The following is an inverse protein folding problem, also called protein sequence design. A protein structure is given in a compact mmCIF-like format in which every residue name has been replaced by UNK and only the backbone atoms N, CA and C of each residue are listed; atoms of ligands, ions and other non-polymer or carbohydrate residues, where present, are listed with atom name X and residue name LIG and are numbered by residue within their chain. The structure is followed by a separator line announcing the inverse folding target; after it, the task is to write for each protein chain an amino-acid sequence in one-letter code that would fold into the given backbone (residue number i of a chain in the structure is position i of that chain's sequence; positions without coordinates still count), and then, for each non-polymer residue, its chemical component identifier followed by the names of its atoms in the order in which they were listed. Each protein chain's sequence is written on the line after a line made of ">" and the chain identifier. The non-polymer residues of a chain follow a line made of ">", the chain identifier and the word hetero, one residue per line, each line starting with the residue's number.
data_IF_692483163236
#
_entry.id   IF_692483163236
#
_cell.length_a   1.000
_cell.length_b   1.000
_cell.length_c   1.000
_cell.angle_alpha   90.00
_cell.angle_beta   90.00
_cell.angle_gamma   90.00
#
_symmetry.space_group_name_H-M   'P 1'
#
loop_
_entity.id
_entity.type
_entity.pdbx_description
1 polymer ?
#
# COMPACT_ATOMS: atom_id res chain seq x y z
N UNK A 1 25.62 46.07 -49.83
CA UNK A 1 24.41 46.74 -48.48
C UNK A 1 24.88 46.02 -47.27
N UNK A 2 25.30 46.92 -46.01
CA UNK A 2 25.22 47.13 -44.88
C UNK A 2 25.27 45.31 -44.62
N UNK A 3 26.52 45.11 -43.96
CA UNK A 3 27.05 44.92 -42.37
C UNK A 3 26.32 43.78 -41.70
N UNK A 4 27.61 42.96 -40.44
CA UNK A 4 28.61 43.26 -39.70
C UNK A 4 28.74 42.04 -38.96
N UNK A 5 30.35 42.07 -39.20
CA UNK A 5 30.59 40.87 -38.38
C UNK A 5 30.48 40.27 -37.11
N UNK A 6 31.69 38.89 -36.69
CA UNK A 6 31.72 38.20 -35.86
C UNK A 6 32.82 37.05 -35.63
N UNK A 7 34.40 37.04 -35.93
CA UNK A 7 34.41 36.80 -35.06
C UNK A 7 34.82 35.78 -34.13
N UNK A 8 36.24 34.57 -34.81
CA UNK A 8 36.41 33.43 -34.16
C UNK A 8 36.93 33.82 -32.69
N UNK A 9 36.87 33.16 -31.73
CA UNK A 9 37.74 32.05 -30.14
C UNK A 9 37.71 30.91 -29.81
N UNK A 10 38.55 30.12 -29.88
CA UNK A 10 38.63 29.30 -28.61
C UNK A 10 39.36 29.82 -27.83
N UNK A 11 39.11 29.70 -26.02
CA UNK A 11 39.49 29.52 -24.71
C UNK A 11 38.91 28.22 -23.96
N UNK A 12 40.10 27.62 -23.69
CA UNK A 12 40.20 26.78 -22.28
C UNK A 12 40.06 27.86 -21.40
N UNK A 13 39.26 27.24 -19.95
CA UNK A 13 39.63 27.93 -18.63
C UNK A 13 38.83 27.01 -17.82
N UNK A 14 39.46 26.07 -16.98
CA UNK A 14 39.14 25.27 -16.36
C UNK A 14 38.75 26.07 -14.85
N UNK A 15 37.60 25.49 -14.19
CA UNK A 15 36.65 25.97 -13.27
C UNK A 15 37.16 24.59 -12.09
N UNK A 16 37.18 24.91 -11.18
CA UNK A 16 37.48 23.95 -9.86
C UNK A 16 36.30 23.51 -9.23
N UNK A 17 36.00 22.08 -9.22
CA UNK A 17 34.91 21.46 -8.17
C UNK A 17 35.52 22.10 -6.83
N UNK A 18 34.51 22.70 -6.27
CA UNK A 18 34.68 23.00 -4.88
C UNK A 18 33.28 21.89 -4.55
N UNK A 19 34.02 20.80 -4.13
CA UNK A 19 33.03 20.12 -2.76
C UNK A 19 32.38 20.86 -2.22
N UNK A 20 30.79 21.25 -2.01
CA UNK A 20 30.39 21.73 -0.89
C UNK A 20 29.57 20.87 -0.43
N UNK A 21 29.73 20.69 1.28
CA UNK A 21 28.87 19.53 1.87
C UNK A 21 27.36 19.73 1.66
N UNK A 22 26.90 18.46 1.78
CA UNK A 22 25.35 18.19 1.28
C UNK A 22 25.11 19.05 3.20
N UNK A 23 24.21 19.96 2.90
CA UNK A 23 23.35 20.31 3.92
C UNK A 23 22.39 21.14 3.31
N UNK A 24 21.35 20.89 2.04
CA UNK A 24 20.60 21.68 1.89
C UNK A 24 19.40 21.87 3.08
N UNK A 25 19.19 23.02 3.73
CA UNK A 25 18.52 23.56 4.35
C UNK A 25 17.19 23.84 3.55
N UNK A 26 16.16 23.05 4.19
CA UNK A 26 14.57 23.70 3.25
C UNK A 26 14.54 24.51 3.25
N UNK A 27 13.52 25.53 2.70
CA UNK A 27 13.36 26.91 2.45
C UNK A 27 12.74 27.50 3.97
N UNK A 28 13.30 28.47 4.25
CA UNK A 28 13.02 29.38 5.84
C UNK A 28 11.29 29.38 5.68
N UNK A 29 10.24 28.32 6.24
CA UNK A 29 8.46 28.52 6.28
C UNK A 29 8.79 27.18 7.73
N UNK A 30 7.48 27.52 8.18
CA UNK A 30 7.23 26.61 9.22
C UNK A 30 7.37 25.12 8.77
N UNK A 31 8.05 24.48 9.84
CA UNK A 31 8.21 23.14 9.03
C UNK A 31 7.32 22.36 9.08
N UNK A 32 7.10 21.05 7.61
CA UNK A 32 5.80 20.50 7.95
C UNK A 32 5.93 19.10 8.64
N UNK A 33 5.43 18.52 10.02
CA UNK A 33 5.53 17.20 9.84
C UNK A 33 4.90 16.10 9.02
N UNK A 34 4.94 14.90 8.97
CA UNK A 34 4.66 14.42 8.67
C UNK A 34 4.01 12.96 9.25
N UNK A 35 2.50 13.16 9.49
CA UNK A 35 2.08 11.58 10.67
C UNK A 35 1.51 10.56 9.23
N UNK A 36 2.05 9.50 9.26
CA UNK A 36 1.72 8.66 8.67
C UNK A 36 1.07 7.40 9.40
N UNK A 37 -0.06 7.08 9.11
CA UNK A 37 -1.24 6.22 9.47
C UNK A 37 -1.33 5.33 8.83
N UNK A 38 -0.96 3.84 9.16
CA UNK A 38 -1.84 2.79 8.05
C UNK A 38 -2.51 1.69 9.20
N UNK A 39 -3.07 0.17 8.22
CA UNK A 39 -3.52 -0.56 8.98
C UNK A 39 -3.44 -1.53 7.53
N UNK A 40 -3.58 -2.84 8.68
CA UNK A 40 -3.31 -3.91 7.84
C UNK A 40 -5.15 -4.57 7.47
N UNK A 41 -4.62 -4.74 5.85
CA UNK A 41 -5.83 -5.98 5.32
C UNK A 41 -7.58 -5.13 5.25
N UNK A 42 -7.23 -3.83 5.40
CA UNK A 42 -8.47 -2.84 5.40
C UNK A 42 -9.45 -2.95 3.95
N UNK A 43 -8.09 -2.49 3.07
CA UNK A 43 -9.04 -1.91 1.61
C UNK A 43 -9.62 -1.13 1.54
N UNK A 44 -11.15 -0.81 0.93
CA UNK A 44 -11.74 0.20 0.64
C UNK A 44 -13.05 -0.17 1.44
N UNK A 45 -12.93 -1.47 2.54
CA UNK A 45 -14.25 -1.62 3.43
C UNK A 45 -14.59 -0.63 4.78
N UNK A 46 -13.95 0.67 4.55
CA UNK A 46 -14.26 1.95 5.46
C UNK A 46 -15.14 2.70 5.27
N UNK A 47 -15.98 3.38 5.97
CA UNK A 47 -16.88 4.47 5.75
C UNK A 47 -16.62 5.23 4.30
N UNK A 48 -15.80 6.28 4.43
CA UNK A 48 -15.69 6.98 3.45
C UNK A 48 -15.26 6.49 2.28
N UNK A 49 -15.91 5.62 2.05
CA UNK A 49 -15.47 4.39 0.82
C UNK A 49 -16.85 3.79 0.43
N UNK A 50 -18.07 4.19 1.06
CA UNK A 50 -19.17 3.58 0.78
C UNK A 50 -19.55 2.03 1.31
N UNK A 51 -18.94 1.94 2.52
CA UNK A 51 -18.80 0.91 2.73
C UNK A 51 -19.76 1.18 4.51
N UNK A 52 -20.74 -0.19 3.99
CA UNK A 52 -21.49 -0.69 5.59
C UNK A 52 -21.01 0.25 6.65
N UNK A 53 -19.05 -0.67 6.92
CA UNK A 53 -18.50 -0.54 8.07
C UNK A 53 -18.22 0.54 9.12
N UNK A 54 -19.13 1.05 9.98
CA UNK A 54 -18.72 2.85 10.37
C UNK A 54 -17.43 2.79 11.11
N UNK A 55 -16.70 3.84 10.44
CA UNK A 55 -15.80 4.31 10.84
C UNK A 55 -15.61 5.72 11.13
N UNK A 56 -16.47 6.64 11.71
CA UNK A 56 -16.49 8.15 12.23
C UNK A 56 -15.26 8.68 11.94
N UNK A 57 -14.28 8.09 13.13
CA UNK A 57 -12.94 9.26 12.80
C UNK A 57 -12.12 9.31 11.71
N UNK A 58 -12.47 8.05 10.62
CA UNK A 58 -12.07 7.80 9.18
C UNK A 58 -12.35 9.05 8.83
N UNK A 59 -13.88 8.64 8.54
CA UNK A 59 -14.52 10.00 8.01
C UNK A 59 -14.57 10.91 8.04
N UNK A 60 -14.06 11.59 9.21
CA UNK A 60 -13.58 12.60 9.50
C UNK A 60 -12.12 13.23 9.29
N UNK A 61 -11.40 12.56 9.22
CA UNK A 61 -10.08 12.91 8.71
C UNK A 61 -10.44 13.13 6.61
N UNK A 62 -11.49 12.46 6.49
CA UNK A 62 -11.82 12.62 4.93
C UNK A 62 -12.60 13.71 4.63
N UNK A 63 -13.93 14.33 5.34
CA UNK A 63 -14.24 15.57 5.39
C UNK A 63 -13.12 16.50 5.32
N UNK A 64 -12.25 16.52 6.38
CA UNK A 64 -10.77 17.28 5.89
C UNK A 64 -10.10 17.62 5.22
N UNK A 65 -9.61 16.58 4.80
CA UNK A 65 -8.64 16.26 3.68
C UNK A 65 -9.50 15.80 2.27
N UNK A 66 -8.07 14.75 1.06
CA UNK A 66 -8.49 14.62 0.23
C UNK A 66 -8.73 13.34 -0.03
N UNK A 67 -9.81 12.38 -0.20
CA UNK A 67 -9.83 11.19 -0.52
C UNK A 67 -10.00 10.52 -1.72
N UNK A 68 -9.14 9.48 -2.30
CA UNK A 68 -9.08 8.84 -3.45
C UNK A 68 -9.83 7.56 -3.46
N UNK A 69 -10.65 7.96 -4.34
CA UNK A 69 -11.60 6.68 -4.46
C UNK A 69 -11.12 5.91 -5.53
N UNK A 70 -9.83 6.46 -6.36
CA UNK A 70 -9.26 5.29 -7.48
C UNK A 70 -7.46 5.27 -6.53
N UNK A 71 -7.54 4.37 -5.77
CA UNK A 71 -6.01 4.80 -4.92
C UNK A 71 -5.73 2.98 -4.91
N UNK A 72 -4.36 2.78 -5.59
CA UNK A 72 -4.21 1.11 -5.98
C UNK A 72 -3.06 0.35 -4.97
N UNK A 73 -2.35 -0.61 -4.82
CA UNK A 73 -1.53 -1.10 -3.79
C UNK A 73 -0.70 -1.95 -5.41
N UNK A 74 0.27 -1.53 -5.23
CA UNK A 74 1.18 -2.10 -5.92
C UNK A 74 1.73 -3.72 -5.96
N UNK A 75 0.87 -4.14 -4.98
CA UNK A 75 0.77 -5.52 -4.31
C UNK A 75 -0.50 -5.77 -3.34
N UNK A 76 -0.99 -6.86 -3.37
CA UNK A 76 -2.24 -7.22 -2.54
C UNK A 76 -1.54 -7.99 -1.73
N UNK A 77 -0.73 -7.66 -0.77
CA UNK A 77 0.64 -8.46 0.06
C UNK A 77 0.96 -7.71 0.99
N UNK A 78 1.13 -7.71 2.36
CA UNK A 78 1.36 -6.80 3.26
C UNK A 78 3.06 -5.99 3.44
N UNK A 79 3.72 -6.67 2.89
CA UNK A 79 5.15 -6.12 3.34
C UNK A 79 5.07 -5.80 1.63
N UNK A 80 5.09 -6.40 0.77
CA UNK A 80 5.25 -5.59 -0.80
C UNK A 80 4.69 -4.25 -0.98
N UNK A 81 3.34 -4.24 -0.49
CA UNK A 81 2.64 -2.92 -0.52
C UNK A 81 2.84 -1.73 0.12
N UNK A 82 3.52 -2.25 1.57
CA UNK A 82 4.27 -1.33 2.13
C UNK A 82 5.46 -0.89 1.84
N UNK A 83 6.33 -1.49 1.49
CA UNK A 83 7.55 -1.32 0.80
C UNK A 83 7.75 -1.00 -0.59
N UNK A 84 6.29 -0.87 -1.48
CA UNK A 84 5.93 -0.02 -2.74
C UNK A 84 5.51 1.65 -2.23
N UNK A 85 4.83 1.72 -1.62
CA UNK A 85 4.44 2.89 -1.40
C UNK A 85 6.21 3.57 -0.45
N UNK A 86 6.85 3.18 0.75
CA UNK A 86 7.59 3.82 1.20
C UNK A 86 9.14 3.84 0.62
N UNK A 87 9.18 3.26 -0.96
CA UNK A 87 10.21 3.20 -1.34
C UNK A 87 10.25 3.87 -2.72
N UNK A 88 8.57 4.41 -2.88
CA UNK A 88 8.32 5.04 -4.10
C UNK A 88 8.92 3.61 -5.64
N UNK A 89 8.47 2.12 -5.72
CA UNK A 89 9.35 1.29 -6.48
C UNK A 89 8.29 0.31 -6.56
N UNK A 90 8.85 -0.77 -7.49
CA UNK A 90 7.76 -1.78 -7.49
C UNK A 90 8.16 -2.61 -6.48
N UNK A 91 7.27 -3.66 -5.70
CA UNK A 91 7.94 -4.88 -5.33
C UNK A 91 9.41 -5.53 -5.84
N UNK A 92 9.56 -6.09 -6.92
CA UNK A 92 10.59 -6.28 -7.49
C UNK A 92 11.99 -5.55 -7.51
N UNK A 93 11.51 -3.99 -7.60
CA UNK A 93 12.45 -3.56 -8.09
C UNK A 93 13.25 -2.95 -6.55
N UNK A 94 12.32 -2.77 -5.65
CA UNK A 94 12.32 -2.56 -4.33
C UNK A 94 13.41 -4.07 -3.38
N UNK A 95 13.06 -5.23 -4.22
CA UNK A 95 13.48 -6.51 -3.54
C UNK A 95 12.26 -7.16 -2.47
N UNK A 96 11.08 -5.91 -2.06
CA UNK A 96 10.41 -6.98 -1.07
C UNK A 96 9.16 -7.83 -1.90
N UNK A 97 9.49 -8.78 -2.47
CA UNK A 97 8.63 -9.90 -3.38
C UNK A 97 8.14 -10.72 -2.82
N UNK A 98 7.45 -10.45 -1.08
CA UNK A 98 7.50 -11.54 -0.05
C UNK A 98 7.11 -11.13 1.36
N UNK A 99 7.08 -11.44 2.04
CA UNK A 99 6.92 -11.19 3.67
C UNK A 99 8.08 -11.20 4.63
N UNK A 100 8.15 -9.84 5.01
CA UNK A 100 9.20 -9.31 5.94
C UNK A 100 9.57 -10.91 6.96
N UNK A 101 8.78 -11.26 7.76
CA UNK A 101 8.60 -12.27 8.78
C UNK A 101 9.41 -13.60 8.40
N UNK A 102 8.62 -13.68 6.66
CA UNK A 102 9.31 -15.31 6.32
C UNK A 102 10.43 -15.00 5.90
N UNK A 103 11.01 -13.98 6.02
CA UNK A 103 12.94 -14.00 5.44
C UNK A 103 12.73 -12.53 4.54
N UNK A 104 11.73 -12.35 3.78
CA UNK A 104 11.86 -11.18 2.92
C UNK A 104 12.64 -10.27 3.17
N UNK A 105 13.32 -9.07 2.20
CA UNK A 105 14.11 -8.34 2.76
C UNK A 105 14.38 -7.29 1.77
N UNK A 106 14.15 -5.94 1.89
CA UNK A 106 14.50 -4.77 0.69
C UNK A 106 16.32 -4.99 0.82
N UNK A 107 16.09 -4.53 -1.06
CA UNK A 107 17.20 -4.65 -1.23
C UNK A 107 18.21 -3.00 -0.69
N UNK A 108 17.16 -2.63 -0.69
CA UNK A 108 18.18 -1.58 0.17
C UNK A 108 17.51 -0.28 0.81
N UNK A 109 17.13 -0.91 2.42
CA UNK A 109 16.48 0.14 3.12
C UNK A 109 16.67 1.32 3.14
N UNK A 110 17.85 1.78 2.74
CA UNK A 110 18.31 3.53 3.14
C UNK A 110 17.10 4.00 1.84
N UNK A 111 16.26 3.37 1.01
CA UNK A 111 15.39 4.35 0.20
C UNK A 111 14.19 4.66 0.50
N UNK A 112 14.03 3.91 1.76
CA UNK A 112 12.64 4.00 2.80
C UNK A 112 12.67 5.64 3.23
N UNK A 113 11.07 6.18 2.79
CA UNK A 113 10.87 7.52 2.44
C UNK A 113 11.46 7.83 4.19
N UNK A 114 10.93 7.41 5.07
CA UNK A 114 11.34 8.12 6.66
C UNK A 114 13.11 8.33 6.76
N UNK A 115 13.86 7.10 5.89
CA UNK A 115 15.24 7.23 6.15
C UNK A 115 16.13 7.98 4.87
N UNK A 116 15.07 8.56 4.12
CA UNK A 116 16.11 9.29 3.29
C UNK A 116 15.23 10.93 3.72
N UNK A 117 14.15 11.20 4.52
CA UNK A 117 13.79 12.23 4.83
C UNK A 117 14.82 12.50 6.60
N UNK A 118 15.10 11.76 6.91
CA UNK A 118 16.35 12.22 7.64
C UNK A 118 17.19 12.52 7.55
N UNK A 119 17.58 12.93 6.38
CA UNK A 119 19.06 13.83 5.81
C UNK A 119 18.64 14.79 5.85
N UNK A 120 17.54 15.54 5.65
CA UNK A 120 16.75 16.72 5.41
C UNK A 120 16.31 17.09 7.22
N UNK A 121 16.23 16.48 8.08
CA UNK A 121 16.64 16.91 9.74
C UNK A 121 15.24 16.61 10.16
N UNK A 122 14.63 15.30 9.48
CA UNK A 122 13.19 14.39 10.67
C UNK A 122 13.80 13.78 11.22
N UNK A 123 12.94 14.29 12.21
CA UNK A 123 12.96 12.42 13.26
C UNK A 123 12.20 11.73 13.13
N UNK A 124 12.32 10.26 12.47
CA UNK A 124 11.91 9.36 12.25
C UNK A 124 11.71 8.57 13.49
N UNK A 125 10.24 8.26 13.88
CA UNK A 125 9.50 7.61 14.88
C UNK A 125 8.32 6.88 14.37
N UNK A 126 8.92 5.55 14.97
CA UNK A 126 8.14 4.54 15.07
C UNK A 126 7.17 4.10 15.94
N UNK A 127 5.42 3.95 15.63
CA UNK A 127 4.86 3.22 16.87
C UNK A 127 4.15 2.51 16.15
N UNK A 128 3.62 1.25 17.04
CA UNK A 128 3.08 -0.09 16.31
C UNK A 128 4.25 -0.67 15.27
N UNK A 129 3.78 -1.20 14.39
CA UNK A 129 4.07 -1.90 12.99
C UNK A 129 4.70 -1.40 11.85
N UNK A 130 5.44 -1.92 10.80
CA UNK A 130 6.06 -1.11 9.55
C UNK A 130 5.96 -2.46 8.53
N UNK A 131 5.96 -3.47 9.34
CA UNK A 131 6.42 -5.08 8.17
C UNK A 131 7.08 -5.11 7.07
N UNK A 132 7.99 -4.13 6.60
CA UNK A 132 8.63 -4.30 5.67
C UNK A 132 10.28 -4.58 5.97
N UNK A 133 10.40 -5.24 7.43
CA UNK A 133 11.38 -5.67 7.85
C UNK A 133 10.91 -6.50 9.00
N UNK A 134 11.45 -7.87 9.33
CA UNK A 134 11.06 -8.87 10.53
C UNK A 134 11.06 -8.13 11.64
N UNK A 135 12.60 -7.50 11.86
CA UNK A 135 12.89 -6.72 13.06
C UNK A 135 12.87 -5.07 13.02
N UNK A 136 11.93 -4.58 13.57
CA UNK A 136 12.20 -2.81 13.07
C UNK A 136 13.39 -2.14 13.80
N UNK A 137 14.20 -2.78 14.73
CA UNK A 137 15.11 -2.62 14.86
C UNK A 137 16.21 -1.75 14.01
N UNK A 138 16.27 -3.11 13.18
CA UNK A 138 17.39 -3.18 11.61
C UNK A 138 16.57 -1.61 11.11
N UNK A 139 15.67 -1.23 10.78
CA UNK A 139 15.34 -0.43 9.93
C UNK A 139 15.69 0.96 10.14
N UNK A 140 16.94 1.39 11.29
CA UNK A 140 17.25 2.55 11.98
C UNK A 140 15.93 3.83 12.46
N UNK A 141 14.89 3.56 12.59
CA UNK A 141 14.49 5.29 13.08
C UNK A 141 14.92 5.41 14.24
N UNK A 142 14.94 6.77 14.25
CA UNK A 142 15.47 7.90 15.48
C UNK A 142 14.81 7.43 16.56
N UNK A 143 13.90 6.82 17.06
CA UNK A 143 13.20 6.45 18.05
C UNK A 143 12.16 5.24 17.65
N UNK A 144 12.63 4.20 17.42
CA UNK A 144 11.75 2.77 17.62
C UNK A 144 10.91 2.96 18.80
N UNK A 145 9.29 3.27 18.96
CA UNK A 145 8.52 3.03 20.32
C UNK A 145 7.39 1.52 20.00
N UNK A 146 7.94 1.19 19.38
CA UNK A 146 6.89 -0.13 19.06
C UNK A 146 7.31 -1.25 20.47
N UNK A 147 6.35 -2.02 20.46
CA UNK A 147 5.90 -2.12 22.19
C UNK A 147 6.47 -4.05 22.14
N UNK A 148 7.09 -4.11 23.14
CA UNK A 148 7.62 -6.01 22.84
C UNK A 148 6.58 -6.17 24.26
N UNK A 149 5.76 -6.99 24.64
CA UNK A 149 5.28 -7.54 25.64
C UNK A 149 6.70 -8.64 26.71
N UNK A 150 5.88 -8.96 27.44
CA UNK A 150 6.71 -9.84 28.70
C UNK A 150 6.92 -10.91 27.91
N UNK A 151 6.58 -11.63 26.59
CA UNK A 151 6.99 -12.51 25.73
C UNK A 151 8.08 -12.32 25.17
N UNK A 152 8.49 -11.35 24.88
CA UNK A 152 9.04 -10.56 23.71
C UNK A 152 8.04 -10.48 22.17
N UNK A 153 6.72 -10.58 22.60
CA UNK A 153 6.50 -10.66 21.09
C UNK A 153 5.91 -8.71 20.90
N UNK A 154 6.42 -8.37 19.85
CA UNK A 154 5.75 -7.00 19.60
C UNK A 154 4.23 -6.96 18.96
N UNK A 155 3.97 -5.99 19.58
CA UNK A 155 2.35 -5.47 20.12
C UNK A 155 1.87 -4.36 19.11
N UNK A 156 0.76 -4.27 17.77
CA UNK A 156 0.81 -3.20 17.67
C UNK A 156 -0.95 -3.09 17.19
N UNK A 157 -1.67 -3.51 18.46
CA UNK A 157 -3.33 -3.84 18.66
C UNK A 157 -3.52 -1.81 18.68
N UNK A 158 -4.54 -1.53 18.48
CA UNK A 158 -4.66 0.09 18.13
C UNK A 158 -4.84 0.48 20.13
N UNK A 159 -5.43 -0.45 20.83
CA UNK A 159 -5.12 0.19 22.21
C UNK A 159 -3.67 0.08 22.74
N UNK A 160 -2.87 -0.38 22.17
CA UNK A 160 -1.39 0.03 22.56
C UNK A 160 -0.91 0.86 21.68
N UNK A 161 -0.91 0.71 20.43
CA UNK A 161 -0.52 1.84 19.43
C UNK A 161 -0.98 3.32 19.55
N UNK A 162 -1.81 3.42 19.71
CA UNK A 162 -2.60 4.87 20.17
C UNK A 162 -2.11 5.60 21.39
N UNK A 163 -2.42 4.96 22.06
CA UNK A 163 -1.55 5.66 23.84
C UNK A 163 -0.04 5.74 23.07
N UNK A 164 0.65 4.81 22.30
CA UNK A 164 2.07 5.54 22.43
C UNK A 164 2.03 6.76 21.45
N UNK A 165 1.97 6.95 20.40
CA UNK A 165 1.77 7.82 19.11
C UNK A 165 1.03 8.99 19.97
N UNK A 166 0.36 9.05 21.01
CA UNK A 166 -0.58 10.01 21.68
C UNK A 166 0.52 10.45 22.63
N UNK A 167 0.72 9.89 23.50
CA UNK A 167 2.40 10.27 24.12
C UNK A 167 3.38 11.51 23.37
N UNK A 168 3.79 10.38 22.17
CA UNK A 168 5.23 11.58 21.75
C UNK A 168 4.30 12.64 21.31
N UNK A 169 3.02 12.87 20.78
CA UNK A 169 2.70 13.78 20.27
C UNK A 169 2.45 14.92 21.26
N UNK A 170 1.69 14.31 22.67
CA UNK A 170 2.06 14.95 24.11
C UNK A 170 3.05 16.01 24.74
N UNK A 171 5.00 14.97 24.60
CA UNK A 171 5.68 15.44 24.32
C UNK A 171 6.15 16.58 24.17
N UNK A 172 5.46 17.24 22.46
CA UNK A 172 5.52 18.46 22.08
C UNK A 172 6.94 18.24 21.43
N UNK A 173 7.09 17.62 20.53
CA UNK A 173 8.60 17.33 19.59
C UNK A 173 8.58 18.90 19.36
N UNK A 174 9.89 19.30 19.18
CA UNK A 174 9.94 20.39 18.35
C UNK A 174 11.06 20.09 17.20
N UNK A 175 11.66 19.11 16.82
CA UNK A 175 12.10 18.73 15.56
C UNK A 175 10.97 18.11 14.88
N UNK A 176 11.13 18.67 13.46
CA UNK A 176 10.09 18.01 12.10
C UNK A 176 10.44 16.72 12.61
N UNK A 177 9.40 15.52 12.21
CA UNK A 177 9.08 14.44 12.61
C UNK A 177 8.31 13.61 11.28
N UNK A 178 8.83 12.31 10.72
CA UNK A 178 8.27 11.41 10.39
C UNK A 178 7.12 10.75 11.36
N UNK A 179 6.07 10.11 11.60
CA UNK A 179 5.78 9.74 12.58
C UNK A 179 4.82 8.65 11.68
N UNK A 180 5.20 7.44 12.10
CA UNK A 180 5.00 5.97 11.72
C UNK A 180 3.51 5.18 12.33
N UNK A 181 2.96 5.27 12.51
CA UNK A 181 1.59 4.76 13.49
C UNK A 181 0.87 3.51 12.41
N UNK A 182 1.60 2.47 12.71
CA UNK A 182 0.91 0.94 12.72
C UNK A 182 0.13 0.31 13.17
N UNK A 183 -1.14 0.28 12.57
CA UNK A 183 -1.96 -1.02 13.40
C UNK A 183 -1.97 -1.96 13.35
N UNK A 184 -2.41 -3.27 13.58
CA UNK A 184 -2.52 -4.72 13.20
C UNK A 184 -3.54 -5.21 12.84
N UNK A 185 -4.71 -4.26 13.40
CA UNK A 185 -6.26 -3.71 12.51
C UNK A 185 -6.33 -3.46 11.39
N UNK A 186 -6.93 -4.08 10.15
CA UNK A 186 -7.39 -5.32 10.61
C UNK A 186 -7.21 -6.55 10.08
N UNK A 187 -6.08 -6.84 10.28
CA UNK A 187 -5.50 -7.73 10.34
C UNK A 187 -6.11 -9.01 11.07
N UNK A 188 -6.11 -10.59 10.85
CA UNK A 188 -6.99 -11.67 11.45
C UNK A 188 -5.81 -11.87 12.49
N UNK A 189 -6.64 -12.85 13.55
CA UNK A 189 -7.97 -12.83 13.69
C UNK A 189 -8.24 -11.46 14.48
N UNK A 190 -9.70 -11.73 14.07
CA UNK A 190 -11.06 -10.67 14.39
C UNK A 190 -11.05 -10.84 15.45
N UNK A 191 -11.71 -9.77 16.03
CA UNK A 191 -12.30 -9.92 17.89
C UNK A 191 -13.77 -10.05 17.51
N UNK A 192 -14.39 -11.04 18.29
CA UNK A 192 -15.53 -12.07 18.44
C UNK A 192 -16.85 -10.80 18.09
N UNK A 193 -17.36 -10.91 17.39
CA UNK A 193 -18.67 -9.58 16.66
C UNK A 193 -19.84 -10.20 17.98
N UNK A 194 -20.13 -8.61 18.30
CA UNK A 194 -20.89 -8.41 19.37
C UNK A 194 -22.65 -8.66 18.78
N UNK A 195 -24.10 -8.90 19.48
CA UNK A 195 -25.20 -8.95 18.12
C UNK A 195 -24.86 -7.49 17.96
N UNK A 196 -25.24 -6.52 18.25
CA UNK A 196 -25.14 -5.34 17.80
C UNK A 196 -23.99 -5.08 16.43
N UNK A 197 -22.94 -6.20 15.92
CA UNK A 197 -22.02 -5.88 14.90
C UNK A 197 -22.95 -6.63 14.09
N UNK A 198 -23.50 -7.93 14.37
CA UNK A 198 -24.07 -8.94 13.23
C UNK A 198 -25.38 -8.28 12.88
N UNK A 199 -26.06 -7.33 13.13
CA UNK A 199 -27.46 -6.69 13.00
C UNK A 199 -26.75 -5.32 11.91
N UNK A 200 -25.52 -4.86 12.20
CA UNK A 200 -24.57 -4.13 11.57
C UNK A 200 -24.30 -4.29 10.28
N UNK A 201 -24.55 -5.61 9.97
CA UNK A 201 -24.27 -6.51 8.46
C UNK A 201 -25.62 -6.51 8.07
N UNK A 202 -25.46 -5.65 6.55
CA UNK A 202 -26.60 -5.51 5.62
C UNK A 202 -26.15 -6.33 4.38
N UNK A 203 -24.97 -6.29 4.30
CA UNK A 203 -24.52 -7.43 2.93
C UNK A 203 -23.20 -7.78 3.14
N UNK A 204 -22.99 -8.93 2.72
CA UNK A 204 -21.30 -9.61 2.77
C UNK A 204 -20.47 -8.93 1.70
N UNK A 205 -18.98 -8.82 1.58
CA UNK A 205 -18.64 -8.54 0.32
C UNK A 205 -18.24 -9.42 -0.34
N UNK A 206 -18.10 -8.76 -1.65
CA UNK A 206 -18.43 -9.23 -3.03
C UNK A 206 -16.82 -10.09 -3.49
N UNK A 207 -16.72 -10.87 -4.10
CA UNK A 207 -17.72 -12.49 -4.25
C UNK A 207 -17.96 -13.27 -3.54
N UNK A 208 -18.53 -12.66 -2.18
CA UNK A 208 -18.61 -13.96 -1.03
C UNK A 208 -20.46 -14.44 -1.34
N UNK A 209 -20.70 -15.58 -0.84
CA UNK A 209 -21.75 -15.79 -1.35
C UNK A 209 -22.44 -15.73 0.42
N UNK A 210 -23.70 -15.11 0.22
CA UNK A 210 -24.52 -14.54 1.61
C UNK A 210 -24.78 -15.72 2.20
N UNK A 211 -24.02 -16.19 3.64
CA UNK A 211 -24.08 -17.31 4.47
C UNK A 211 -23.88 -16.57 5.57
N UNK A 212 -24.53 -17.28 6.89
CA UNK A 212 -24.76 -16.93 8.43
C UNK A 212 -22.85 -17.03 8.37
N UNK A 213 -21.83 -17.89 8.21
CA UNK A 213 -20.94 -17.67 8.47
C UNK A 213 -19.83 -16.68 7.95
N UNK A 214 -20.27 -16.14 6.80
CA UNK A 214 -19.86 -15.03 6.32
C UNK A 214 -20.03 -13.53 6.66
N UNK A 215 -21.69 -13.63 6.91
CA UNK A 215 -21.90 -12.79 8.08
C UNK A 215 -21.10 -12.29 9.03
N UNK A 216 -20.85 -13.57 9.89
CA UNK A 216 -20.54 -13.38 11.26
C UNK A 216 -19.07 -13.14 11.20
N UNK A 217 -18.40 -13.65 10.04
CA UNK A 217 -17.07 -13.33 10.11
C UNK A 217 -16.52 -11.76 9.48
N UNK A 218 -17.84 -10.93 8.38
CA UNK A 218 -17.94 -9.52 8.23
C UNK A 218 -17.98 -8.64 8.94
N UNK A 219 -19.01 -9.61 10.06
CA UNK A 219 -19.24 -8.49 11.41
C UNK A 219 -17.73 -8.80 12.12
N UNK A 220 -17.00 -9.61 12.65
CA UNK A 220 -15.95 -9.50 13.07
C UNK A 220 -15.19 -8.38 12.27
N UNK A 221 -14.80 -8.70 11.35
CA UNK A 221 -14.40 -7.75 10.42
C UNK A 221 -14.33 -6.29 11.06
N UNK A 222 -16.11 -5.91 10.63
CA UNK A 222 -16.28 -4.38 11.01
C UNK A 222 -16.00 -4.32 12.85
N UNK A 223 -15.90 -5.05 13.62
CA UNK A 223 -15.65 -4.69 14.75
C UNK A 223 -14.17 -4.26 15.09
N UNK A 224 -13.54 -5.31 14.51
CA UNK A 224 -11.94 -5.15 14.21
C UNK A 224 -11.02 -3.48 13.50
N UNK A 225 -12.59 -3.19 12.33
CA UNK A 225 -12.08 -2.12 11.90
C UNK A 225 -12.93 -0.09 13.09
N UNK A 226 -13.55 -0.82 14.11
CA UNK A 226 -13.90 0.25 14.76
C UNK A 226 -12.72 0.51 15.67
N UNK A 227 -12.40 -0.44 16.30
CA UNK A 227 -11.05 -0.52 16.68
C UNK A 227 -9.98 -0.20 16.48
N UNK A 228 -9.83 -0.27 14.68
CA UNK A 228 -9.24 0.75 14.36
C UNK A 228 -9.12 2.52 14.33
N UNK A 229 -10.13 2.93 14.26
CA UNK A 229 -11.32 4.00 13.78
C UNK A 229 -11.15 4.28 15.09
N UNK A 230 -11.22 4.44 16.19
CA UNK A 230 -10.95 4.87 17.39
C UNK A 230 -9.60 5.00 17.86
N UNK A 231 -8.59 4.12 17.52
CA UNK A 231 -7.02 4.42 17.65
C UNK A 231 -6.64 5.21 16.85
N UNK A 232 -6.83 5.97 15.46
CA UNK A 232 -7.09 6.89 14.46
C UNK A 232 -7.20 8.04 14.93
N UNK A 233 -8.39 8.15 15.33
CA UNK A 233 -9.10 9.27 16.29
C UNK A 233 -8.73 9.70 17.39
N UNK A 234 -7.79 9.01 18.46
CA UNK A 234 -7.13 8.97 19.59
C UNK A 234 -5.80 9.91 19.07
N UNK A 235 -5.26 9.47 18.17
CA UNK A 235 -3.71 9.99 17.05
C UNK A 235 -4.11 11.04 16.42
N UNK A 236 -5.26 11.50 15.80
CA UNK A 236 -5.62 12.59 15.31
C UNK A 236 -5.80 13.89 16.60
N UNK A 237 -6.94 13.26 17.23
CA UNK A 237 -7.42 14.15 18.68
C UNK A 237 -5.64 14.41 19.28
N UNK A 238 -4.84 13.72 19.47
CA UNK A 238 -3.50 14.25 20.16
C UNK A 238 -2.82 14.89 19.26
N UNK A 239 -2.79 14.91 17.84
CA UNK A 239 -2.28 16.23 16.87
C UNK A 239 -2.97 17.40 16.81
N UNK A 240 -4.30 17.33 17.06
CA UNK A 240 -5.39 18.59 16.96
C UNK A 240 -4.89 19.47 18.43
N UNK A 241 -4.68 19.07 19.90
CA UNK A 241 -4.57 19.18 21.20
C UNK A 241 -3.33 19.93 21.16
N UNK A 242 -2.38 19.54 20.59
CA UNK A 242 -0.84 20.13 20.47
C UNK A 242 -0.42 21.11 19.55
N UNK A 243 -1.56 21.50 18.66
CA UNK A 243 -1.35 22.41 17.91
C UNK A 243 -0.62 22.38 15.88
N UNK A 244 -0.30 20.78 16.15
CA UNK A 244 0.36 20.27 14.92
C UNK A 244 -0.49 20.52 13.92
N UNK A 245 -2.17 20.73 14.12
CA UNK A 245 -2.71 20.67 12.60
C UNK A 245 -2.55 21.39 11.67
N UNK A 246 -1.58 22.79 11.66
CA UNK A 246 -1.45 23.79 11.00
C UNK A 246 -0.59 23.78 10.31
N UNK A 247 0.18 22.72 10.32
CA UNK A 247 1.69 22.31 9.79
C UNK A 247 2.06 20.37 9.96
N UNK A 248 1.16 19.38 9.68
CA UNK A 248 1.61 18.45 9.32
C UNK A 248 0.78 17.87 8.61
N UNK A 249 1.44 17.03 7.07
CA UNK A 249 1.05 16.72 6.54
C UNK A 249 0.52 15.02 7.32
N UNK A 250 -1.44 14.78 6.83
CA UNK A 250 -1.41 13.47 7.81
C UNK A 250 -1.54 12.58 6.45
N UNK A 251 -1.34 11.28 6.68
CA UNK A 251 -1.31 10.11 5.43
C UNK A 251 -2.05 9.02 5.92
N UNK A 252 -3.30 9.10 5.94
CA UNK A 252 -3.92 7.60 5.91
C UNK A 252 -3.93 6.52 4.44
N UNK A 253 -3.52 5.68 5.26
CA UNK A 253 -3.35 4.75 3.79
C UNK A 253 -3.60 3.44 4.61
N UNK A 254 -3.92 2.35 3.76
CA UNK A 254 -4.17 0.84 3.76
C UNK A 254 -3.39 -0.38 2.95
N UNK A 255 -2.88 -1.21 3.39
CA UNK A 255 -2.19 -2.27 2.13
C UNK A 255 -2.52 -2.21 1.17
N UNK A 256 -3.65 -3.13 1.06
CA UNK A 256 -4.77 -3.73 0.12
C UNK A 256 -5.65 -3.84 0.84
N UNK A 257 -6.53 -5.02 -0.40
CA UNK A 257 -7.76 -5.36 0.19
C UNK A 257 -7.62 -6.06 1.73
N UNK A 258 -9.18 -6.64 1.82
CA UNK A 258 -9.33 -7.11 2.83
C UNK A 258 -9.23 -9.04 3.08
N UNK A 259 -8.66 -9.21 4.09
CA UNK A 259 -8.48 -11.02 4.33
C UNK A 259 -9.64 -11.78 4.70
N UNK A 260 -9.78 -11.43 3.13
CA UNK A 260 -11.14 -12.49 2.71
C UNK A 260 -10.90 -13.32 1.33
N UNK A 261 -11.78 -14.07 1.00
CA UNK A 261 -11.34 -15.71 -0.49
C UNK A 261 -11.72 -14.28 -1.46
N UNK A 262 -10.30 -14.26 -2.65
CA UNK A 262 -10.60 -13.73 -3.59
C UNK A 262 -10.44 -12.29 -3.56
N UNK A 263 -9.84 -12.01 -2.18
CA UNK A 263 -9.47 -10.28 -2.14
C UNK A 263 -7.52 -10.15 -1.96
N UNK A 264 -7.41 -10.47 -0.67
CA UNK A 264 -5.91 -10.26 -0.42
C UNK A 264 -5.38 -11.47 -1.20
N UNK A 265 -4.35 -11.17 -1.82
CA UNK A 265 -3.47 -12.27 -2.34
C UNK A 265 -3.82 -12.23 -3.93
N UNK A 266 -4.95 -11.44 -4.18
CA UNK A 266 -5.40 -10.99 -5.74
C UNK A 266 -5.26 -9.98 -6.52
N UNK A 267 -5.28 -10.52 -7.58
CA UNK A 267 -4.83 -9.05 -8.31
C UNK A 267 -6.33 -7.98 -9.07
N UNK A 268 -7.48 -9.00 -8.21
CA UNK A 268 -8.62 -7.96 -8.52
C UNK A 268 -8.39 -6.42 -7.85
N UNK A 269 -9.55 -5.35 -7.66
CA UNK A 269 -9.57 -3.88 -7.44
C UNK A 269 -9.93 -4.61 -6.28
N UNK A 270 -10.67 -5.53 -5.69
CA UNK A 270 -11.10 -5.74 -4.26
C UNK A 270 -9.84 -6.01 -3.49
N UNK A 271 -9.29 -7.03 -4.43
CA UNK A 271 -7.35 -7.13 -3.85
C UNK A 271 -6.16 -6.15 -3.99
N UNK A 272 -6.36 -4.99 -4.41
CA UNK A 272 -5.45 -3.98 -4.74
C UNK A 272 -5.92 -2.96 -4.33
N UNK A 273 -7.62 -2.55 -4.17
CA UNK A 273 -8.35 -1.23 -4.05
C UNK A 273 -7.69 -0.71 -2.63
N UNK A 274 -7.05 0.11 -2.31
CA UNK A 274 -6.66 0.84 -1.10
C UNK A 274 -7.76 2.23 -0.77
N UNK A 275 -7.77 2.03 0.79
CA UNK A 275 -7.97 3.31 1.05
C UNK A 275 -7.25 4.48 0.88
N UNK A 276 -7.24 5.48 0.23
CA UNK A 276 -5.55 6.84 0.94
C UNK A 276 -6.56 7.92 0.70
N UNK A 277 -6.49 8.89 2.22
CA UNK A 277 -6.74 9.71 2.74
C UNK A 277 -5.37 10.89 2.77
N UNK A 278 -5.25 12.05 2.15
CA UNK A 278 -4.19 13.14 2.22
C UNK A 278 -4.77 14.44 3.38
N UNK A 279 -4.24 15.09 4.34
CA UNK A 279 -4.37 16.21 5.05
C UNK A 279 -3.62 16.80 5.11
N UNK A 280 -3.47 17.99 4.76
CA UNK A 280 -2.51 19.09 5.13
C UNK A 280 -2.32 20.69 4.98
N UNK A 281 -1.78 21.43 5.25
CA UNK A 281 -1.87 22.68 5.12
C UNK A 281 -2.08 22.91 3.42
N UNK A 282 -2.27 23.86 2.99
CA UNK A 282 -2.37 23.94 1.34
C UNK A 282 -3.07 23.27 0.48
N UNK A 283 -3.79 21.68 1.32
CA UNK A 283 -4.50 20.79 0.32
C UNK A 283 -5.59 21.24 0.14
N UNK A 284 -6.66 20.99 -0.70
CA UNK A 284 -7.97 20.87 -0.58
C UNK A 284 -9.04 20.08 0.30
N UNK A 285 -9.82 20.74 0.53
CA UNK A 285 -10.80 20.31 1.98
C UNK A 285 -12.23 19.82 1.89
N UNK A 286 -11.84 18.23 2.04
CA UNK A 286 -13.52 17.73 1.93
C UNK A 286 -13.69 17.01 0.23
N UNK A 287 -12.59 17.10 -0.36
CA UNK A 287 -12.37 16.66 -1.63
C UNK A 287 -12.18 15.27 -2.01
N UNK A 288 -13.37 14.91 -3.06
CA UNK A 288 -12.91 13.32 -3.31
C UNK A 288 -12.79 13.45 -4.64
N UNK A 289 -11.08 12.48 -5.11
CA UNK A 289 -10.49 12.43 -6.19
C UNK A 289 -11.24 11.17 -7.32
N UNK A 290 -11.41 11.00 -8.11
CA UNK A 290 -11.59 9.77 -9.08
C UNK A 290 -10.10 9.69 -10.13
N UNK A 291 -9.19 10.47 -9.94
CA UNK A 291 -7.96 10.19 -10.50
C UNK A 291 -7.37 8.83 -10.05
N UNK A 292 -6.88 8.05 -10.89
CA UNK A 292 -6.30 6.98 -10.56
C UNK A 292 -4.42 7.36 -10.37
N UNK A 293 -4.24 6.53 -9.32
CA UNK A 293 -2.90 6.62 -8.24
C UNK A 293 -3.13 5.60 -8.01
N UNK A 294 -1.21 5.17 -7.60
CA UNK A 294 -1.07 3.96 -7.05
C UNK A 294 -0.12 4.26 -5.62
N UNK A 295 -0.12 3.48 -4.75
CA UNK A 295 0.91 3.75 -3.80
C UNK A 295 2.62 4.33 -3.95
N UNK A 296 3.29 3.95 -5.02
CA UNK A 296 4.55 3.97 -5.09
C UNK A 296 4.26 5.59 -5.59
N UNK A 297 3.32 6.64 -6.14
CA UNK A 297 2.81 7.60 -5.76
C UNK A 297 3.15 8.47 -4.50
N UNK A 298 3.07 8.18 -3.05
CA UNK A 298 3.16 8.81 -2.39
C UNK A 298 3.88 9.09 -2.07
N UNK A 299 5.21 8.72 -1.96
CA UNK A 299 6.62 9.04 -2.16
C UNK A 299 6.64 10.35 -2.67
N UNK A 300 7.07 9.90 -4.13
CA UNK A 300 7.30 11.44 -5.24
C UNK A 300 6.31 12.61 -4.63
N UNK A 301 4.78 12.53 -4.26
CA UNK A 301 3.94 13.88 -3.84
C UNK A 301 4.71 14.33 -2.41
N UNK A 302 5.05 13.58 -1.74
CA UNK A 302 5.28 14.11 -0.56
C UNK A 302 6.50 14.86 -0.48
N UNK A 303 7.50 14.62 -1.36
CA UNK A 303 8.41 15.73 -1.69
C UNK A 303 8.35 16.59 -2.31
N UNK A 304 7.08 16.32 -3.65
CA UNK A 304 6.81 17.59 -4.06
C UNK A 304 6.11 18.58 -3.04
N UNK A 305 5.43 18.06 -1.90
CA UNK A 305 4.55 18.76 -1.10
C UNK A 305 5.34 19.77 -0.09
N UNK A 306 6.82 18.78 -0.04
CA UNK A 306 7.87 19.39 0.73
C UNK A 306 8.88 20.50 0.34
N UNK A 307 8.67 20.44 -1.08
CA UNK A 307 9.60 21.13 -1.95
C UNK A 307 11.23 21.09 -1.94
N UNK A 308 11.13 19.67 -1.45
CA UNK A 308 12.65 18.72 -1.85
C UNK A 308 12.82 18.47 -2.93
N UNK A 309 13.92 18.01 -3.69
CA UNK A 309 14.63 17.27 -4.44
C UNK A 309 14.50 15.83 -4.50
N UNK A 310 13.25 15.09 -5.71
CA UNK A 310 13.07 14.09 -5.19
C UNK A 310 13.99 12.93 -5.65
N UNK A 311 14.46 11.98 -5.08
CA UNK A 311 15.54 10.59 -5.54
C UNK A 311 15.41 10.60 -6.99
N UNK A 312 16.54 10.20 -7.39
CA UNK A 312 16.56 9.51 -8.91
C UNK A 312 15.88 7.83 -9.04
N UNK A 313 15.36 7.02 -8.28
CA UNK A 313 15.45 5.92 -7.68
C UNK A 313 13.52 5.99 -7.69
N UNK A 314 13.12 6.75 -7.37
CA UNK A 314 11.28 6.80 -7.46
C UNK A 314 11.15 6.67 -9.13
N UNK A 315 9.99 5.79 -8.97
CA UNK A 315 8.88 5.25 -10.30
C UNK A 315 7.83 5.76 -10.26
N UNK A 316 7.54 6.23 -9.50
CA UNK A 316 5.79 6.78 -8.80
C UNK A 316 5.89 8.57 -9.89
N UNK A 317 4.78 9.44 -10.03
CA UNK A 317 4.71 10.16 -10.10
C UNK A 317 3.83 11.27 -9.21
N UNK A 318 3.99 12.48 -8.86
CA UNK A 318 3.41 13.21 -8.18
C UNK A 318 2.14 13.73 -8.68
N UNK A 319 0.77 13.48 -7.34
CA UNK A 319 -0.26 13.79 -7.53
C UNK A 319 -0.83 15.02 -6.63
N UNK A 320 0.17 15.86 -6.26
CA UNK A 320 0.47 16.78 -5.41
C UNK A 320 -0.89 17.86 -5.75
N UNK A 321 -0.77 18.37 -7.76
CA UNK A 321 -1.79 18.99 -8.20
C UNK A 321 -3.04 18.32 -7.73
N UNK A 322 -3.36 17.07 -7.86
CA UNK A 322 -4.65 16.43 -7.38
C UNK A 322 -4.92 16.93 -5.93
N UNK A 323 -3.76 16.81 -5.01
CA UNK A 323 -4.01 17.26 -4.09
C UNK A 323 -4.74 18.78 -3.92
N UNK A 324 -4.20 19.61 -4.13
CA UNK A 324 -4.40 21.02 -4.40
C UNK A 324 -5.71 21.47 -5.05
N UNK A 325 -6.64 20.28 -5.59
CA UNK A 325 -7.94 20.20 -6.28
C UNK A 325 -8.12 20.55 -7.51
N UNK A 326 -6.75 19.84 -8.41
CA UNK A 326 -6.58 19.73 -9.70
C UNK A 326 -7.53 17.92 -10.19
N UNK A 327 -7.80 18.08 -11.17
CA UNK A 327 -8.33 16.77 -12.10
C UNK A 327 -7.72 16.23 -13.04
N UNK A 328 -6.44 17.17 -12.75
CA UNK A 328 -5.29 16.53 -13.53
C UNK A 328 -4.98 15.04 -13.62
N UNK A 329 -5.02 14.13 -14.75
CA UNK A 329 -4.41 12.75 -14.89
C UNK A 329 -2.99 12.51 -14.51
N UNK A 330 -2.74 11.86 -13.78
CA UNK A 330 -1.10 11.61 -13.66
C UNK A 330 -0.75 10.34 -14.55
N UNK A 331 -1.36 9.15 -14.53
CA UNK A 331 -1.27 8.10 -15.31
C UNK A 331 -2.31 7.77 -15.97
N UNK A 332 -1.99 7.00 -17.32
CA UNK A 332 -3.40 6.40 -17.97
C UNK A 332 -3.00 4.64 -17.56
N UNK A 333 -2.51 3.79 -16.82
CA UNK A 333 -2.35 2.92 -16.08
C UNK A 333 -1.88 2.87 -14.52
N UNK A 334 -2.12 1.91 -13.79
CA UNK A 334 -1.60 1.54 -12.67
C UNK A 334 -1.24 -0.34 -13.12
N UNK A 335 -0.16 -0.21 -12.24
CA UNK A 335 0.68 -2.00 -12.08
C UNK A 335 1.02 -2.27 -10.79
N UNK A 336 -0.01 -3.93 -10.58
CA UNK A 336 0.27 -4.53 -9.78
C UNK A 336 0.99 -5.54 -9.54
N UNK A 337 1.53 -6.40 -8.48
CA UNK A 337 2.41 -7.44 -8.81
C UNK A 337 2.15 -8.40 -7.13
N UNK A 338 2.44 -9.71 -7.65
CA UNK A 338 2.40 -10.69 -6.69
C UNK A 338 3.59 -11.55 -6.82
N UNK A 339 4.30 -12.23 -5.71
CA UNK A 339 5.53 -13.12 -6.53
C UNK A 339 5.38 -14.29 -5.15
N UNK A 340 5.30 -13.83 -3.76
CA UNK A 340 4.83 -14.61 -2.65
C UNK A 340 4.07 -14.11 -1.67
N UNK A 341 3.65 -14.53 -0.90
CA UNK A 341 2.49 -14.27 0.00
C UNK A 341 3.26 -15.63 1.10
N UNK A 342 2.44 -16.53 1.25
CA UNK A 342 2.72 -17.79 2.41
C UNK A 342 3.43 -18.73 1.08
N UNK A 343 2.85 -18.61 -0.05
CA UNK A 343 3.64 -19.61 -1.05
C UNK A 343 3.69 -18.91 -2.22
N UNK A 344 4.52 -19.19 -3.24
CA UNK A 344 4.79 -19.28 -4.78
C UNK A 344 3.61 -19.02 -4.93
N UNK A 345 3.69 -17.42 -5.95
CA UNK A 345 2.39 -17.67 -6.88
C UNK A 345 2.23 -16.40 -7.81
N UNK A 346 3.51 -16.40 -8.56
CA UNK A 346 3.48 -15.01 -9.15
C UNK A 346 2.68 -14.52 -10.18
N UNK A 347 2.10 -13.22 -10.51
CA UNK A 347 1.08 -12.84 -11.06
C UNK A 347 1.48 -11.52 -11.00
N UNK A 348 0.85 -10.73 -12.20
CA UNK A 348 1.25 -9.21 -12.86
C UNK A 348 -0.30 -8.53 -13.56
N UNK A 349 -0.23 -7.34 -12.92
CA UNK A 349 -1.83 -6.82 -13.32
C UNK A 349 -1.38 -5.48 -13.85
N UNK A 350 -2.37 -5.15 -15.24
CA UNK A 350 -2.27 -3.68 -15.33
C UNK A 350 -3.03 -2.99 -15.75
N UNK A 351 -3.81 -1.92 -15.08
CA UNK A 351 -5.28 -1.55 -14.66
C UNK A 351 -5.12 0.01 -15.24
N UNK A 352 -5.95 -0.01 -16.51
CA UNK A 352 -6.70 1.65 -16.92
C UNK A 352 -7.95 1.80 -16.48
N UNK A 353 -8.51 3.20 -16.71
CA UNK A 353 -9.33 3.47 -16.54
C UNK A 353 -10.75 2.65 -16.77
N UNK A 354 -11.09 1.68 -17.41
CA UNK A 354 -11.52 0.82 -18.19
C UNK A 354 -11.03 -0.61 -18.05
N UNK A 355 -10.13 -0.49 -18.31
CA UNK A 355 -9.62 -2.31 -18.63
C UNK A 355 -8.78 -2.74 -17.75
N UNK A 356 -8.79 -3.77 -17.67
CA UNK A 356 -7.72 -4.68 -16.17
C UNK A 356 -7.22 -6.18 -17.17
N UNK A 357 -6.07 -6.61 -16.47
CA UNK A 357 -5.81 -7.41 -17.27
C UNK A 357 -4.78 -7.91 -16.14
N UNK A 358 -4.96 -9.50 -16.12
CA UNK A 358 -3.91 -10.08 -15.31
C UNK A 358 -3.29 -11.13 -15.66
N UNK A 359 -1.78 -11.55 -15.51
CA UNK A 359 -1.47 -12.67 -16.02
C UNK A 359 -0.45 -13.50 -14.75
N UNK A 360 -0.84 -14.86 -15.04
CA UNK A 360 -0.60 -15.83 -13.78
C UNK A 360 0.59 -16.87 -14.45
N UNK A 361 1.92 -16.36 -13.77
CA UNK A 361 2.96 -17.28 -14.37
C UNK A 361 3.19 -18.63 -14.27
N UNK A 362 3.72 -19.55 -14.98
CA UNK A 362 4.24 -21.11 -13.81
C UNK A 362 2.83 -21.62 -14.81
N UNK A 363 3.10 -23.04 -13.87
CA UNK A 363 1.89 -24.52 -14.62
C UNK A 363 1.08 -24.47 -13.59
N UNK A 364 1.16 -23.97 -12.07
CA UNK A 364 -0.35 -24.05 -11.08
C UNK A 364 -1.37 -23.57 -11.75
N UNK A 365 -2.22 -23.90 -12.22
CA UNK A 365 -4.28 -23.62 -12.16
C UNK A 365 -5.04 -23.72 -11.77
N UNK A 366 -4.68 -24.34 -10.24
CA UNK A 366 -5.28 -24.53 -8.68
C UNK A 366 -4.76 -23.22 -7.82
N UNK A 367 -5.95 -22.82 -6.87
CA UNK A 367 -5.57 -21.90 -5.95
C UNK A 367 -4.34 -22.59 -5.02
N UNK A 368 -3.78 -21.69 -4.59
CA UNK A 368 -2.06 -21.48 -3.57
C UNK A 368 -3.34 -20.97 -2.14
N UNK A 369 -4.23 -21.88 -1.94
CA UNK A 369 -5.08 -22.19 -0.52
C UNK A 369 -4.04 -21.22 0.80
N UNK A 370 -2.89 -21.30 0.91
CA UNK A 370 -2.13 -21.18 1.38
C UNK A 370 -2.07 -19.92 1.62
N UNK A 371 -2.30 -19.07 0.38
CA UNK A 371 -1.85 -17.69 -0.03
C UNK A 371 -3.32 -16.81 0.84
N UNK A 372 -4.31 -17.21 1.27
CA UNK A 372 -5.86 -17.49 1.92
C UNK A 372 -5.52 -17.49 3.59
N UNK A 373 -5.53 -16.13 4.20
CA UNK A 373 -5.98 -16.68 5.80
C UNK A 373 -7.13 -17.79 6.05
N UNK A 374 -6.81 -18.56 7.20
CA UNK A 374 -7.76 -19.36 7.80
C UNK A 374 -9.01 -18.46 8.34
N UNK A 375 -10.56 -18.76 8.04
CA UNK A 375 -11.31 -18.20 8.20
C UNK A 375 -12.42 -18.87 7.93
N UNK A 376 -13.80 -18.69 8.58
CA UNK A 376 -15.13 -19.07 8.37
C UNK A 376 -15.63 -18.69 6.41
N UNK A 377 -15.61 -17.82 6.45
CA UNK A 377 -15.72 -17.49 4.95
C UNK A 377 -14.52 -18.38 3.72
N UNK A 378 -13.45 -18.85 4.16
CA UNK A 378 -12.56 -19.45 3.40
C UNK A 378 -12.74 -21.26 3.98
N UNK A 379 -13.33 -21.14 5.00
CA UNK A 379 -14.23 -22.73 5.07
C UNK A 379 -15.10 -23.26 4.35
N UNK A 380 -15.83 -22.15 4.04
CA UNK A 380 -17.43 -22.05 3.11
C UNK A 380 -16.81 -22.56 1.79
N UNK A 381 -15.60 -21.56 1.30
CA UNK A 381 -15.68 -22.14 -0.32
C UNK A 381 -14.94 -23.01 -0.20
N UNK A 382 -13.91 -23.86 0.58
CA UNK A 382 -12.96 -25.30 0.54
C UNK A 382 -14.12 -26.53 0.44
N UNK A 383 -15.03 -25.99 1.42
CA UNK A 383 -16.31 -26.92 1.44
C UNK A 383 -17.39 -27.21 0.28
N UNK A 384 -16.96 -26.23 -0.77
CA UNK A 384 -18.04 -25.79 -1.58
C UNK A 384 -17.26 -25.96 -3.07
N UNK A 385 -15.86 -26.95 -2.84
CA UNK A 385 -14.91 -27.10 -3.79
C UNK A 385 -14.32 -26.18 -4.75
N UNK A 386 -13.80 -25.28 -3.80
CA UNK A 386 -12.41 -24.18 -4.01
C UNK A 386 -11.05 -25.09 -4.32
N UNK A 387 -10.60 -25.51 -3.81
CA UNK A 387 -9.18 -26.10 -3.72
C UNK A 387 -9.36 -26.61 -5.60
N UNK A 388 -10.22 -27.59 -6.25
CA UNK A 388 -10.31 -27.71 -7.24
C UNK A 388 -11.03 -26.80 -8.29
N UNK A 389 -11.35 -25.61 -8.48
CA UNK A 389 -11.18 -24.34 -8.91
C UNK A 389 -10.25 -24.24 -9.96
N UNK A 390 -10.52 -24.26 -11.31
CA UNK A 390 -9.42 -24.25 -12.32
C UNK A 390 -9.11 -21.90 -12.73
N UNK A 391 -7.91 -21.83 -12.36
CA UNK A 391 -8.13 -20.70 -12.25
C UNK A 391 -7.20 -20.23 -13.91
N UNK A 392 -7.63 -19.35 -14.53
CA UNK A 392 -7.68 -19.07 -16.03
C UNK A 392 -5.76 -18.64 -15.91
N UNK A 393 -5.03 -18.67 -17.10
CA UNK A 393 -3.72 -18.48 -16.75
C UNK A 393 -3.70 -16.44 -17.78
N UNK A 394 -4.73 -16.18 -18.22
CA UNK A 394 -4.53 -14.80 -18.03
C UNK A 394 -6.42 -14.56 -18.38
N UNK A 395 -6.47 -13.17 -17.89
CA UNK A 395 -7.65 -12.43 -17.46
C UNK A 395 -7.73 -11.36 -18.24
N UNK A 396 -8.92 -10.58 -18.75
CA UNK A 396 -9.09 -9.82 -19.45
C UNK A 396 -11.19 -8.99 -18.73
N UNK A 397 -10.71 -7.80 -18.28
CA UNK A 397 -12.03 -7.64 -17.32
C UNK A 397 -11.99 -6.00 -18.09
N UNK A 398 -13.72 -5.93 -18.84
CA UNK A 398 -13.93 -4.36 -19.15
C UNK A 398 -14.63 -3.76 -17.75
N UNK A 399 -14.14 -2.96 -16.75
CA UNK A 399 -14.40 -2.28 -15.83
C UNK A 399 -15.32 -1.79 -15.45
N UNK A 400 -15.86 -1.12 -17.12
CA UNK A 400 -17.39 -0.17 -16.97
C UNK A 400 -18.47 -1.20 -16.96
N UNK A 401 -18.68 -2.58 -17.48
CA UNK A 401 -19.70 -2.93 -18.00
C UNK A 401 -19.42 -4.23 -16.56
N UNK A 402 -18.06 -4.97 -16.18
CA UNK A 402 -18.39 -5.97 -15.42
C UNK A 402 -17.32 -5.22 -14.03
N UNK A 403 -17.62 -3.94 -13.38
CA UNK A 403 -16.63 -3.84 -12.24
C UNK A 403 -16.25 -4.92 -11.04
N UNK A 404 -17.10 -6.00 -11.43
CA UNK A 404 -17.05 -6.76 -10.55
C UNK A 404 -15.71 -7.64 -10.84
N UNK A 405 -15.30 -7.72 -12.08
CA UNK A 405 -13.79 -8.93 -12.76
C UNK A 405 -14.44 -10.25 -12.48
N UNK A 406 -15.50 -10.51 -12.93
CA UNK A 406 -16.59 -11.89 -13.10
C UNK A 406 -16.52 -12.41 -14.44
N UNK A 407 -16.14 -11.60 -15.54
CA UNK A 407 -16.36 -12.54 -16.89
C UNK A 407 -14.82 -11.73 -17.62
N UNK A 408 -14.82 -13.05 -17.66
CA UNK A 408 -12.97 -13.25 -18.38
C UNK A 408 -13.31 -13.10 -20.02
N UNK A 409 -13.12 -12.22 -20.62
CA UNK A 409 -12.67 -11.52 -21.89
C UNK A 409 -11.71 -11.99 -22.72
N UNK A 410 -11.12 -12.97 -22.10
CA UNK A 410 -9.51 -13.18 -22.81
C UNK A 410 -9.92 -13.95 -24.18
N UNK A 411 -11.03 -14.69 -24.28
CA UNK A 411 -11.36 -15.89 -24.91
C UNK A 411 -12.14 -15.02 -26.16
N UNK A 412 -12.55 -14.22 -25.97
CA UNK A 412 -13.89 -13.15 -27.04
C UNK A 412 -12.95 -12.58 -28.16
N UNK A 413 -13.26 -13.09 -29.51
CA UNK A 413 -12.70 -12.42 -30.56
C UNK A 413 -13.43 -10.68 -30.58
N UNK A 414 -14.29 -10.57 -30.34
CA UNK A 414 -14.57 -9.17 -30.03
C UNK A 414 -12.97 -7.98 -29.45
N UNK A 415 -13.12 -8.69 -28.44
CA UNK A 415 -11.71 -7.63 -27.56
C UNK A 415 -10.36 -8.38 -27.69
N UNK A 416 -10.49 -8.38 -28.66
CA UNK A 416 -9.13 -9.11 -29.37
C UNK A 416 -7.80 -8.09 -29.49
N UNK A 417 -8.08 -7.05 -29.96
CA UNK A 417 -7.35 -5.64 -30.18
C UNK A 417 -7.38 -5.51 -28.60
N UNK A 418 -7.62 -4.96 -28.03
CA UNK A 418 -7.64 -4.53 -25.98
C UNK A 418 -6.92 -5.89 -25.70
N UNK A 419 -6.83 -6.75 -25.74
CA UNK A 419 -6.24 -7.74 -25.46
C UNK A 419 -4.93 -7.70 -25.42
N UNK A 420 -4.35 -7.59 -26.82
CA UNK A 420 -2.70 -7.62 -27.31
C UNK A 420 -2.50 -5.94 -26.58
N UNK A 421 -2.95 -4.97 -26.74
CA UNK A 421 -2.63 -3.93 -26.04
C UNK A 421 -2.46 -3.79 -24.65
N UNK A 422 -3.12 -4.65 -23.78
CA UNK A 422 -3.18 -4.63 -22.67
C UNK A 422 -1.48 -5.90 -22.33
N UNK A 423 -1.61 -6.72 -23.02
CA UNK A 423 -0.94 -7.73 -23.00
C UNK A 423 0.50 -6.78 -23.12
N UNK A 424 1.04 -5.79 -24.14
CA UNK A 424 1.83 -5.10 -24.65
C UNK A 424 2.02 -4.02 -23.31
N UNK A 425 1.40 -3.18 -22.65
CA UNK A 425 1.65 -2.70 -21.73
C UNK A 425 1.84 -3.76 -20.81
N UNK A 426 1.49 -4.35 -19.85
CA UNK A 426 2.34 -5.17 -18.85
C UNK A 426 3.28 -5.79 -19.11
N UNK A 427 3.79 -6.35 -20.30
CA UNK A 427 5.36 -6.85 -21.17
C UNK A 427 6.07 -5.72 -20.85
N UNK A 428 5.58 -4.51 -21.61
CA UNK A 428 6.78 -3.69 -21.60
C UNK A 428 6.84 -2.86 -20.20
N UNK A 429 5.98 -2.51 -19.10
CA UNK A 429 6.20 -2.40 -17.69
C UNK A 429 7.11 -3.39 -16.96
N UNK A 430 6.92 -4.57 -17.26
CA UNK A 430 8.12 -5.97 -17.09
C UNK A 430 9.23 -5.34 -17.69
N UNK A 431 9.44 -5.11 -18.63
CA UNK A 431 10.97 -4.74 -19.02
C UNK A 431 11.54 -3.47 -18.62
N UNK A 432 10.95 -2.57 -18.66
CA UNK A 432 11.40 -1.16 -18.03
C UNK A 432 11.53 -1.07 -17.03
N UNK A 433 10.81 -1.94 -15.78
CA UNK A 433 11.18 -2.18 -14.14
C UNK A 433 12.14 -3.23 -13.83
N UNK A 434 12.47 -4.09 -15.33
CA UNK A 434 13.89 -5.19 -15.25
C UNK A 434 13.19 -6.43 -14.18
N UNK A 435 11.72 -6.90 -14.20
CA UNK A 435 11.31 -7.87 -13.66
C UNK A 435 11.82 -9.27 -13.90
N UNK A 436 12.14 -9.57 -12.44
CA UNK A 436 12.81 -11.42 -12.91
C UNK A 436 12.10 -12.14 -13.27
N UNK A 437 10.98 -12.01 -13.52
CA UNK A 437 9.92 -13.11 -14.23
C UNK A 437 10.07 -13.20 -15.15
N UNK A 438 10.91 -11.95 -16.13
CA UNK A 438 10.94 -12.16 -17.67
C UNK A 438 12.12 -13.24 -18.01
N UNK A 439 13.24 -13.67 -16.90
CA UNK A 439 14.26 -14.54 -16.90
C UNK A 439 13.86 -15.88 -16.46
N UNK A 440 12.67 -16.15 -15.97
CA UNK A 440 12.25 -17.60 -15.34
C UNK A 440 11.47 -17.17 -14.02
N UNK A 441 11.28 -18.31 -13.40
CA UNK A 441 10.69 -18.15 -11.85
C UNK A 441 11.58 -17.75 -10.85
N UNK A 442 10.75 -16.58 -10.50
CA UNK A 442 12.01 -15.83 -9.01
C UNK A 442 12.08 -16.70 -8.16
N UNK A 443 13.33 -16.98 -7.23
CA UNK A 443 14.07 -18.10 -6.91
C UNK A 443 13.32 -16.94 -5.34
N UNK A 444 13.13 -17.70 -3.79
CA UNK A 444 12.88 -17.18 -2.64
C UNK A 444 14.58 -16.26 -1.92
N UNK A 445 14.53 -14.98 -1.30
CA UNK A 445 16.19 -14.99 -0.68
C UNK A 445 16.52 -15.36 0.33
N UNK A 446 17.78 -16.10 0.39
CA UNK A 446 18.31 -17.47 1.08
C UNK A 446 18.00 -17.04 2.56
N UNK A 447 17.33 -18.21 3.01
CA UNK A 447 16.66 -17.98 4.75
C UNK A 447 15.06 -18.02 4.95
N UNK A 448 14.26 -18.06 3.60
CA UNK A 448 13.10 -17.83 3.47
C UNK A 448 12.25 -19.09 3.74
N UNK A 449 11.39 -18.70 4.23
CA UNK A 449 10.46 -19.98 4.43
C UNK A 449 9.16 -20.10 4.02
N UNK A 450 8.32 -20.68 3.40
CA UNK A 450 7.03 -20.58 2.58
C UNK A 450 6.69 -21.80 2.94
N UNK A 451 4.91 -22.24 2.46
CA UNK A 451 3.95 -23.20 2.74
C UNK A 451 4.46 -23.68 1.42
N UNK A 452 3.92 -24.81 1.11
CA UNK A 452 3.74 -25.58 0.27
C UNK A 452 2.69 -25.32 -0.58
N UNK A 453 2.62 -25.09 -1.76
CA UNK A 453 1.60 -24.36 -2.73
C UNK A 453 0.29 -25.49 -2.77
N UNK A 454 0.65 -26.57 -2.37
CA UNK A 454 -0.15 -27.54 -2.19
C UNK A 454 -1.00 -27.85 -0.64
N UNK A 455 -0.41 -26.93 0.42
CA UNK A 455 -0.86 -27.16 1.54
C UNK A 455 -2.66 -25.96 1.31
N UNK A 456 -2.93 -26.12 2.81
CA UNK A 456 -4.29 -25.78 2.55
C UNK A 456 -4.52 -24.48 3.78
N UNK A 457 -3.49 -24.33 4.95
CA UNK A 457 -3.31 -22.94 5.47
C UNK A 457 -1.73 -22.21 5.22
N UNK A 458 -1.84 -21.26 5.46
CA UNK A 458 -0.73 -20.36 5.78
C UNK A 458 -0.19 -20.83 7.09
N UNK A 459 -0.49 -21.90 8.17
CA UNK A 459 -0.50 -22.01 9.41
C UNK A 459 0.30 -23.14 9.81
N UNK A 460 0.30 -24.17 8.20
CA UNK A 460 0.63 -25.16 8.18
C UNK A 460 2.56 -24.82 8.50
N UNK A 461 3.06 -26.06 8.80
CA UNK A 461 4.79 -26.28 9.03
C UNK A 461 5.34 -25.42 7.59
N UNK A 462 5.90 -24.77 7.47
CA UNK A 462 6.90 -24.02 6.17
C UNK A 462 8.18 -24.56 5.90
N UNK A 463 8.20 -25.27 4.69
CA UNK A 463 9.81 -25.07 4.37
C UNK A 463 10.73 -23.98 3.91
N UNK A 464 11.71 -24.10 3.83
CA UNK A 464 12.78 -23.58 3.31
C UNK A 464 12.35 -23.32 1.65
N UNK A 465 12.56 -21.95 1.35
CA UNK A 465 11.82 -21.61 0.29
C UNK A 465 12.50 -22.07 -1.03
#
# INVERSE_FOLDING_TARGET
>A
MVQVRRRTFLASSGGAFVAKGYGQSLPKGRWTNILYIHSHDSGRSLEPYDSAVSTPEIASLAREGVTFRQAFSAAPVCSPSRAALLTGQSPHRSGMIGLAHRGFRLSNPRQLLFRDLQKFGYQAVLTGMQHVAADPDTLRYDRNLAYRDESGKWRAEASVVAPIAERFLDSRPRQPFFLDVGFFETHREYPQPTPADLERVRSVPRPLPDTPEIRHDFAAFGASARQLDAGVGRVLRALSRNGYDRNTLVIFVTDHGIAFPGMKSNLTDDGIGTALIMRGPGLAVGHQSDVMVSQIDVFPTVYDYLGIPRPSWLAGQSFLPVLQGSQVEIQDAVYAEMTYHASYEPMRAVRTQRWKYIRRFGSRRQPVLPNCDDSPSKSVWVGAGWPDHRLPEEALYDLTFDPAETGNLCHDPQYGDVLREMRKRLRRWMQETQDPLLKGPVAAPVGAVVNPPDGQSPSEPTVPA
#
